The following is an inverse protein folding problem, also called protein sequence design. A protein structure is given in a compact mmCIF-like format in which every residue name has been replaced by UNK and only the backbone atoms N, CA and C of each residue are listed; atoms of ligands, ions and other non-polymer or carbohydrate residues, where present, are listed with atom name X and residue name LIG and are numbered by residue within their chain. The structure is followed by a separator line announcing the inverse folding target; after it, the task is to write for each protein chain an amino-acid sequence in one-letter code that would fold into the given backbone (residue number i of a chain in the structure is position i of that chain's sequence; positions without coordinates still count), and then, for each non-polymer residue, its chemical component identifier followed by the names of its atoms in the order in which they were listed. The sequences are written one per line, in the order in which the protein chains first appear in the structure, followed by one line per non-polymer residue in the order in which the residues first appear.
data_IF_442247676884
#
_entry.id   IF_442247676884
#
_cell.length_a   1.000
_cell.length_b   1.000
_cell.length_c   1.000
_cell.angle_alpha   90.00
_cell.angle_beta   90.00
_cell.angle_gamma   90.00
#
_symmetry.space_group_name_H-M   'P 1'
#
loop_
_entity.id
_entity.type
_entity.pdbx_description
1 polymer ?
#
# COMPACT_ATOMS: atom_id res chain seq x y z
N UNK A 1 13.28 -15.98 22.61
CA UNK A 1 13.82 -16.45 21.68
C UNK A 1 12.14 -16.81 21.09
N UNK A 2 11.41 -15.97 20.58
CA UNK A 2 9.78 -16.09 20.00
C UNK A 2 10.19 -16.88 18.13
N UNK A 3 10.32 -18.29 18.10
CA UNK A 3 10.22 -19.13 17.51
C UNK A 3 8.98 -18.58 15.94
N UNK A 4 9.04 -18.21 14.75
CA UNK A 4 7.49 -18.21 14.11
C UNK A 4 7.06 -19.20 14.10
N UNK A 5 6.31 -19.64 14.52
CA UNK A 5 4.99 -20.96 14.68
C UNK A 5 4.36 -21.38 13.63
N UNK A 6 5.39 -21.01 12.02
CA UNK A 6 5.21 -22.10 11.14
C UNK A 6 6.11 -22.15 10.01
N UNK A 7 6.22 -23.34 9.81
CA UNK A 7 6.89 -23.97 8.34
C UNK A 7 6.01 -24.00 7.34
N UNK A 8 4.63 -24.50 7.60
CA UNK A 8 3.75 -23.83 6.61
C UNK A 8 2.88 -22.50 6.06
N UNK A 9 2.94 -22.16 4.77
CA UNK A 9 2.84 -20.71 4.12
C UNK A 9 1.03 -20.07 4.82
N UNK A 10 0.17 -21.47 4.45
CA UNK A 10 -1.02 -20.89 4.88
C UNK A 10 -1.08 -20.59 6.80
N UNK A 11 -0.31 -21.18 7.98
CA UNK A 11 -0.22 -20.33 8.84
C UNK A 11 -0.05 -19.16 9.44
N UNK A 12 1.12 -19.11 8.40
CA UNK A 12 2.03 -18.20 8.35
C UNK A 12 1.07 -17.13 8.27
N UNK A 13 0.13 -16.65 6.82
CA UNK A 13 -0.35 -16.00 6.45
C UNK A 13 -1.79 -16.00 7.63
N UNK A 14 -1.94 -17.25 8.48
CA UNK A 14 -3.52 -17.23 9.47
C UNK A 14 -2.85 -16.74 10.71
N UNK A 15 -1.79 -16.73 11.15
CA UNK A 15 -0.89 -15.67 12.01
C UNK A 15 -0.95 -14.53 12.10
N UNK A 16 -0.65 -13.99 11.16
CA UNK A 16 -0.03 -12.51 11.11
C UNK A 16 -1.50 -11.68 10.36
N UNK A 17 -2.27 -12.47 9.57
CA UNK A 17 -3.88 -11.78 9.13
C UNK A 17 -4.84 -11.74 10.30
N UNK A 18 -4.69 -12.90 11.52
CA UNK A 18 -5.60 -12.77 12.75
C UNK A 18 -5.27 -11.86 13.88
N UNK A 19 -3.21 -11.87 14.37
CA UNK A 19 -3.16 -10.45 14.81
C UNK A 19 -3.88 -9.25 14.38
N UNK A 20 -3.75 -9.19 12.48
CA UNK A 20 -3.71 -7.60 12.21
C UNK A 20 -5.41 -7.63 12.20
N UNK A 21 -6.08 -8.20 12.30
CA UNK A 21 -7.62 -8.32 12.48
C UNK A 21 -7.90 -8.16 13.83
N UNK A 22 -7.40 -8.32 14.57
CA UNK A 22 -7.66 -8.44 16.09
C UNK A 22 -7.49 -6.61 16.18
N UNK A 23 -5.72 -6.26 16.03
CA UNK A 23 -5.64 -5.21 16.32
C UNK A 23 -6.47 -4.33 15.60
N UNK A 24 -6.30 -4.27 14.24
CA UNK A 24 -7.17 -3.50 13.92
C UNK A 24 -9.32 -3.66 14.14
N UNK A 25 -9.71 -4.25 15.23
CA UNK A 25 -10.84 -3.81 15.55
C UNK A 25 -10.83 -2.93 16.60
N UNK A 26 -9.75 -2.65 17.19
CA UNK A 26 -9.04 -1.67 18.31
C UNK A 26 -9.16 -0.68 17.63
N UNK A 27 -8.23 -0.74 16.78
CA UNK A 27 -7.85 0.60 16.28
C UNK A 27 -7.82 0.72 14.51
N UNK A 28 -7.38 2.04 14.07
CA UNK A 28 -7.92 2.27 12.44
C UNK A 28 -6.79 1.19 11.83
N UNK A 29 -7.19 0.37 10.60
CA UNK A 29 -7.36 -0.65 9.34
C UNK A 29 -5.98 0.01 8.93
N UNK A 30 -5.60 1.25 8.71
CA UNK A 30 -3.52 1.64 7.86
C UNK A 30 -2.90 1.83 9.52
N UNK A 31 -3.61 1.58 10.49
CA UNK A 31 -2.23 1.60 11.74
C UNK A 31 -2.20 0.08 12.29
N UNK A 32 -3.28 -0.34 12.26
CA UNK A 32 -3.26 -1.88 12.16
C UNK A 32 -1.54 -2.48 11.41
N UNK A 33 -2.08 -1.86 9.93
CA UNK A 33 -1.25 -2.47 9.14
C UNK A 33 -0.05 -1.89 9.26
N UNK A 34 0.28 -0.73 9.01
CA UNK A 34 1.47 -0.17 9.17
C UNK A 34 2.59 -0.85 10.39
N UNK A 35 2.08 -1.37 11.62
CA UNK A 35 2.55 -1.56 12.55
C UNK A 35 2.87 -2.80 12.36
N UNK A 36 2.00 -3.98 11.58
CA UNK A 36 2.06 -5.27 11.27
C UNK A 36 3.31 -5.45 10.31
N UNK A 37 3.31 -4.36 9.33
CA UNK A 37 3.89 -4.55 7.71
C UNK A 37 5.49 -4.90 8.04
N UNK A 38 6.40 -4.00 9.41
CA UNK A 38 7.84 -4.99 9.55
C UNK A 38 8.23 -5.67 9.76
N UNK A 39 6.93 -6.74 10.54
CA UNK A 39 6.88 -8.29 11.03
C UNK A 39 6.69 -9.01 9.31
N UNK A 40 5.71 -8.66 8.76
CA UNK A 40 5.08 -9.09 7.70
C UNK A 40 6.22 -9.26 7.03
N UNK A 41 7.10 -8.33 6.03
CA UNK A 41 8.01 -8.56 5.51
C UNK A 41 9.28 -9.18 5.72
N UNK A 42 9.60 -8.83 7.48
CA UNK A 42 11.12 -9.49 8.29
C UNK A 42 10.84 -11.11 7.98
N UNK A 43 9.31 -11.28 8.20
CA UNK A 43 9.31 -12.76 8.60
C UNK A 43 8.89 -13.46 7.21
N UNK A 44 8.49 -12.73 6.21
CA UNK A 44 8.53 -13.14 4.65
C UNK A 44 9.95 -13.74 4.05
N UNK A 45 10.55 -12.60 4.14
CA UNK A 45 12.19 -12.84 3.64
C UNK A 45 13.28 -14.26 4.20
N UNK A 46 12.62 -14.05 5.73
CA UNK A 46 13.44 -15.13 6.29
C UNK A 46 12.70 -16.91 6.02
N UNK A 47 11.68 -16.48 5.31
CA UNK A 47 10.81 -18.05 5.34
C UNK A 47 11.19 -18.10 3.91
N UNK A 48 11.97 -17.00 3.09
CA UNK A 48 12.05 -17.15 1.89
C UNK A 48 10.60 -17.44 0.93
N UNK A 49 9.52 -16.38 1.53
CA UNK A 49 8.64 -16.21 0.88
C UNK A 49 8.78 -14.62 0.14
N UNK A 50 7.87 -14.50 -1.28
CA UNK A 50 8.06 -13.42 -1.77
C UNK A 50 6.82 -12.46 -0.77
N UNK A 51 6.95 -11.53 -0.57
CA UNK A 51 5.92 -10.53 0.20
C UNK A 51 5.16 -10.17 0.00
N UNK A 52 4.72 -10.19 -1.31
CA UNK A 52 3.37 -10.05 -1.74
C UNK A 52 2.29 -11.20 -1.26
N UNK A 53 2.46 -12.13 -0.81
CA UNK A 53 1.73 -13.22 -1.17
C UNK A 53 1.41 -12.93 0.70
N UNK A 54 2.21 -12.21 1.55
CA UNK A 54 1.84 -12.02 2.81
C UNK A 54 1.03 -10.69 3.47
N UNK A 55 1.51 -9.66 2.60
CA UNK A 55 1.20 -8.24 2.32
C UNK A 55 -0.54 -8.40 1.92
N UNK A 56 -0.76 -9.00 0.97
CA UNK A 56 -2.10 -8.87 0.06
C UNK A 56 -2.61 -9.19 1.44
N UNK A 57 -2.98 -10.60 2.02
CA UNK A 57 -3.92 -11.18 3.34
C UNK A 57 -3.59 -10.21 4.07
N UNK A 58 -2.89 -10.08 4.42
CA UNK A 58 -2.55 -9.18 6.02
C UNK A 58 -3.43 -7.33 6.04
N UNK A 59 -3.28 -7.02 4.44
CA UNK A 59 -4.24 -5.58 4.11
C UNK A 59 -5.89 -6.01 4.31
N UNK A 60 -5.96 -7.08 3.56
CA UNK A 60 -8.01 -7.70 3.67
C UNK A 60 -8.01 -7.56 5.08
N UNK A 61 -7.08 -8.37 5.72
CA UNK A 61 -7.51 -9.35 7.28
C UNK A 61 -7.75 -7.57 8.53
N UNK A 62 -6.90 -6.42 8.35
CA UNK A 62 -6.80 -5.42 8.35
C UNK A 62 -8.12 -4.53 8.39
N UNK A 63 -8.77 -4.90 6.60
CA UNK A 63 -10.00 -4.04 5.90
C UNK A 63 -10.93 -4.79 7.30
N UNK A 64 -10.77 -5.96 7.05
CA UNK A 64 -12.20 -7.08 7.54
C UNK A 64 -12.20 -7.00 9.18
N UNK A 65 -10.99 -6.91 9.76
CA UNK A 65 -11.30 -6.65 11.61
C UNK A 65 -12.10 -5.26 11.83
N UNK A 66 -11.55 -4.32 10.99
CA UNK A 66 -12.01 -2.78 11.08
C UNK A 66 -13.52 -2.23 11.23
N UNK A 67 -14.51 -3.88 10.67
CA UNK A 67 -15.63 -4.01 10.49
C UNK A 67 -15.98 -4.61 11.86
N UNK A 68 -15.68 -4.97 12.58
CA UNK A 68 -15.81 -5.64 14.34
C UNK A 68 -16.34 -4.30 15.06
N UNK A 69 -15.74 -3.57 14.84
CA UNK A 69 -16.40 -2.14 15.97
C UNK A 69 -16.67 -1.21 14.97
N UNK A 70 -16.90 0.01 15.96
CA UNK A 70 -17.44 1.11 15.69
C UNK A 70 -16.26 2.06 14.82
N UNK A 71 -14.86 1.82 16.03
CA UNK A 71 -13.69 2.99 15.86
C UNK A 71 -12.90 2.20 14.63
N UNK A 72 -13.11 0.75 14.37
CA UNK A 72 -12.04 0.58 13.23
C UNK A 72 -12.60 1.19 11.95
N UNK A 73 -13.21 1.58 11.55
CA UNK A 73 -13.23 2.10 10.03
C UNK A 73 -14.55 3.86 10.14
N UNK A 74 -13.75 4.48 9.16
CA UNK A 74 -15.13 5.97 9.27
C UNK A 74 -16.41 5.61 8.97
N UNK A 75 -16.49 4.90 7.80
CA UNK A 75 -18.57 4.46 7.17
C UNK A 75 -19.04 4.64 8.83
N UNK A 76 -18.51 3.47 9.50
CA UNK A 76 -19.17 3.16 11.21
C UNK A 76 -19.14 3.93 11.98
N UNK A 77 -18.48 4.96 11.73
CA UNK A 77 -18.34 5.94 12.84
C UNK A 77 -19.05 7.32 12.01
N UNK A 78 -19.68 7.33 10.67
CA UNK A 78 -20.41 8.41 10.06
C UNK A 78 -21.79 7.53 10.39
N UNK A 79 -22.15 6.48 10.35
CA UNK A 79 -23.43 6.01 10.57
C UNK A 79 -23.78 5.80 11.66
N UNK A 80 -23.21 5.67 13.10
CA UNK A 80 -23.09 5.62 14.40
C UNK A 80 -23.82 7.32 14.94
N UNK A 81 -22.98 8.39 13.59
CA UNK A 81 -23.48 9.87 13.94
C UNK A 81 -24.46 9.93 13.12
N UNK A 82 -25.18 9.48 12.25
CA UNK A 82 -26.14 9.91 10.88
C UNK A 82 -27.52 9.19 12.50
N UNK A 83 -27.43 7.84 12.61
CA UNK A 83 -28.55 7.46 13.32
C UNK A 83 -28.88 8.45 14.66
N UNK A 84 -27.68 8.70 15.52
CA UNK A 84 -28.30 9.66 16.51
C UNK A 84 -28.69 10.98 16.03
N UNK A 85 -27.92 11.48 15.24
CA UNK A 85 -28.57 12.90 14.71
C UNK A 85 -30.54 12.87 13.62
N UNK A 86 -30.77 11.55 13.28
CA UNK A 86 -31.97 11.42 12.62
C UNK A 86 -32.69 11.06 13.72
N UNK A 87 -32.29 10.26 14.60
CA UNK A 87 -33.24 10.28 16.22
C UNK A 87 -33.66 11.09 16.80
N UNK A 88 -32.48 12.02 16.44
CA UNK A 88 -33.13 13.69 17.53
C UNK A 88 -33.90 14.11 16.37
N UNK A 89 -34.05 14.25 15.15
CA UNK A 89 -34.83 14.97 13.87
C UNK A 89 -36.45 14.13 13.74
N UNK A 90 -36.16 13.27 14.28
CA UNK A 90 -37.27 12.22 13.96
C UNK A 90 -38.32 12.87 15.54
N UNK A 91 -37.20 12.66 16.81
CA UNK A 91 -38.35 13.02 18.02
C UNK A 91 -38.93 14.57 17.69
N UNK A 92 -38.10 15.34 17.49
CA UNK A 92 -38.80 16.74 17.55
C UNK A 92 -39.39 17.09 16.16
N UNK A 93 -39.49 16.14 14.98
CA UNK A 93 -41.04 16.70 14.42
C UNK A 93 -42.49 16.11 14.98
N UNK A 94 -42.11 15.09 15.86
CA UNK A 94 -43.25 13.93 16.02
C UNK A 94 -44.02 15.17 17.81
N UNK A 95 -42.69 15.72 18.25
CA UNK A 95 -43.00 16.62 19.00
C UNK A 95 -44.17 17.96 18.37
N UNK A 96 -43.69 18.34 17.60
CA UNK A 96 -43.93 19.15 16.68
C UNK A 96 -45.46 18.96 16.43
N UNK A 97 -45.26 18.09 15.73
CA UNK A 97 -46.38 17.36 14.53
C UNK A 97 -47.24 16.49 15.08
N UNK A 98 -48.10 15.76 15.79
CA UNK A 98 -48.63 14.48 15.97
C UNK A 98 -49.11 13.64 14.64
N UNK A 99 -49.43 14.35 13.50
CA UNK A 99 -50.00 13.96 12.40
C UNK A 99 -48.87 13.77 11.53
N UNK A 100 -47.43 14.40 11.68
CA UNK A 100 -45.97 13.66 10.96
C UNK A 100 -45.63 12.64 10.76
N UNK A 101 -44.79 12.10 9.56
CA UNK A 101 -44.48 10.82 9.02
C UNK A 101 -43.60 10.29 10.93
N UNK A 102 -43.02 10.69 11.31
CA UNK A 102 -42.09 10.61 12.41
C UNK A 102 -42.95 10.13 13.54
N UNK A 103 -44.25 10.91 13.52
CA UNK A 103 -45.20 10.47 14.65
C UNK A 103 -45.75 9.03 14.42
N UNK A 104 -46.39 9.34 13.49
CA UNK A 104 -46.83 7.72 13.20
C UNK A 104 -45.69 7.21 13.02
N UNK A 105 -44.50 7.30 12.52
CA UNK A 105 -43.37 5.80 12.92
C UNK A 105 -43.43 5.44 14.21
N UNK A 106 -43.08 6.32 15.21
CA UNK A 106 -43.27 5.98 16.51
C UNK A 106 -44.61 5.49 17.21
N UNK A 107 -45.88 5.77 16.80
CA UNK A 107 -47.10 5.12 17.29
C UNK A 107 -47.01 3.78 17.06
N UNK A 108 -46.70 3.14 15.34
CA UNK A 108 -46.96 2.17 14.34
C UNK A 108 -45.82 1.66 15.24
N UNK A 109 -44.57 1.94 15.80
CA UNK A 109 -43.45 0.80 16.94
C UNK A 109 -44.13 0.74 18.14
N UNK A 110 -45.09 1.02 18.61
CA UNK A 110 -45.73 1.16 19.86
C UNK A 110 -44.28 1.99 20.57
N UNK A 111 -44.39 2.63 20.37
CA UNK A 111 -42.95 3.87 21.02
C UNK A 111 -42.92 4.85 21.68
N UNK A 112 -42.98 5.49 22.39
CA UNK A 112 -43.49 6.51 23.44
C UNK A 112 -42.70 7.71 23.12
N UNK A 113 -42.77 8.28 21.90
CA UNK A 113 -41.56 9.45 21.64
C UNK A 113 -41.36 10.55 22.16
N UNK A 114 -42.23 11.12 23.88
CA UNK A 114 -42.32 11.74 24.58
C UNK A 114 -40.95 11.28 25.77
N UNK A 115 -40.83 9.36 25.89
CA UNK A 115 -39.56 9.18 26.16
C UNK A 115 -38.65 8.30 25.78
N UNK A 116 -39.03 8.58 24.25
CA UNK A 116 -38.05 7.75 23.76
C UNK A 116 -36.62 8.95 23.93
N UNK A 117 -35.73 7.94 23.45
CA UNK A 117 -34.12 8.80 23.77
C UNK A 117 -33.33 8.51 22.75
N UNK A 118 -32.96 9.44 21.91
CA UNK A 118 -31.60 9.07 21.15
C UNK A 118 -30.84 8.71 21.22
N UNK A 119 -30.11 7.69 20.65
CA UNK A 119 -28.81 6.95 21.10
C UNK A 119 -28.30 6.93 19.63
N UNK A 120 -26.86 7.10 19.58
CA UNK A 120 -25.67 6.25 18.78
C UNK A 120 -25.61 5.05 18.90
N UNK A 121 -25.05 4.31 17.91
CA UNK A 121 -24.75 2.94 17.85
C UNK A 121 -23.79 2.90 19.48
N UNK A 122 -23.71 1.68 19.96
CA UNK A 122 -23.04 1.41 21.02
C UNK A 122 -21.40 1.08 20.09
N UNK A 123 -20.40 0.76 20.80
CA UNK A 123 -18.85 0.54 20.25
C UNK A 123 -18.67 -0.54 19.41
N UNK A 124 -19.88 -1.89 20.07
CA UNK A 124 -19.83 -2.78 19.94
C UNK A 124 -21.27 -3.74 18.83
N UNK A 125 -21.93 -2.41 18.63
CA UNK A 125 -23.28 -3.09 18.06
C UNK A 125 -22.82 -3.37 16.48
N UNK A 126 -21.84 -3.21 16.07
CA UNK A 126 -21.16 -3.64 14.92
C UNK A 126 -20.55 -4.65 14.51
N UNK A 127 -20.47 -5.17 16.43
CA UNK A 127 -19.41 -6.79 16.31
C UNK A 127 -20.04 -8.02 15.77
N UNK A 128 -21.66 -8.34 15.75
CA UNK A 128 -22.04 -9.86 15.63
C UNK A 128 -22.07 -9.42 14.08
N UNK A 129 -22.06 -8.65 12.96
CA UNK A 129 -22.22 -8.90 11.93
C UNK A 129 -20.69 -8.95 11.47
N UNK A 130 -19.91 -7.63 11.99
CA UNK A 130 -18.57 -7.63 11.84
C UNK A 130 -17.64 -8.83 12.28
N UNK A 131 -17.63 -9.89 13.46
CA UNK A 131 -16.87 -11.12 13.84
C UNK A 131 -17.77 -11.86 12.32
N UNK A 132 -18.40 -12.34 12.25
CA UNK A 132 -19.04 -13.20 11.21
C UNK A 132 -18.26 -12.96 9.98
N UNK A 133 -17.76 -11.59 9.60
CA UNK A 133 -17.36 -10.96 8.49
C UNK A 133 -16.29 -11.29 8.43
N UNK A 134 -15.55 -10.81 9.78
CA UNK A 134 -14.17 -11.01 9.84
C UNK A 134 -13.50 -12.53 9.86
N UNK A 135 -14.59 -13.29 10.26
CA UNK A 135 -13.99 -14.89 10.38
C UNK A 135 -14.27 -15.59 9.29
N UNK A 136 -15.08 -15.42 8.18
CA UNK A 136 -15.12 -16.03 7.26
C UNK A 136 -14.34 -15.25 6.00
N UNK A 137 -13.71 -13.96 6.45
CA UNK A 137 -13.16 -13.25 5.26
C UNK A 137 -11.60 -13.37 5.39
N UNK A 138 -11.42 -13.83 6.76
CA UNK A 138 -9.62 -14.13 7.15
C UNK A 138 -9.63 -15.42 6.68
N UNK A 139 -10.81 -15.90 6.95
CA UNK A 139 -10.82 -17.66 6.05
C UNK A 139 -10.25 -18.03 5.17
N UNK A 140 -11.40 -17.15 4.01
CA UNK A 140 -11.17 -16.77 2.69
C UNK A 140 -9.50 -16.17 2.31
N UNK A 141 -9.11 -15.38 2.98
CA UNK A 141 -8.16 -14.89 2.05
C UNK A 141 -7.02 -15.72 2.63
N UNK A 142 -7.03 -16.49 3.89
CA UNK A 142 -6.01 -17.42 4.21
C UNK A 142 -5.73 -18.77 3.34
N UNK A 143 -7.21 -19.02 2.81
CA UNK A 143 -7.06 -20.56 1.94
C UNK A 143 -6.66 -20.29 1.15
N UNK A 144 -7.94 -19.22 0.13
CA UNK A 144 -7.84 -19.10 -1.32
C UNK A 144 -7.54 -17.46 -1.70
N UNK A 145 -7.25 -16.51 -0.65
CA UNK A 145 -6.94 -15.58 -0.98
C UNK A 145 -5.48 -15.05 -1.84
N UNK A 146 -4.26 -16.12 -1.23
CA UNK A 146 -2.97 -16.13 -1.49
C UNK A 146 -2.98 -16.52 -3.18
N UNK A 147 -4.01 -17.02 -3.70
CA UNK A 147 -4.09 -18.34 -4.78
C UNK A 147 -3.99 -17.26 -6.23
N UNK A 148 -5.30 -16.21 -5.62
CA UNK A 148 -5.48 -15.27 -6.94
C UNK A 148 -4.01 -14.32 -7.13
N UNK A 149 -3.03 -14.37 -6.85
CA UNK A 149 -2.53 -13.43 -6.91
C UNK A 149 -1.42 -14.32 -8.09
N UNK A 150 -1.43 -13.43 -9.58
CA UNK A 150 -0.13 -13.90 -10.58
C UNK A 150 1.12 -13.67 -10.33
N UNK A 151 1.81 -14.75 -10.11
CA UNK A 151 3.04 -15.26 -9.72
C UNK A 151 4.24 -14.59 -10.40
N UNK A 152 4.09 -13.30 -11.46
CA UNK A 152 4.66 -12.21 -12.04
C UNK A 152 5.03 -11.11 -11.19
N UNK A 153 5.96 -11.03 -10.48
CA UNK A 153 6.89 -9.89 -9.97
C UNK A 153 8.06 -10.56 -9.60
N UNK A 154 9.02 -10.72 -10.78
CA UNK A 154 10.79 -10.79 -10.16
C UNK A 154 10.94 -9.24 -9.62
N UNK A 155 11.75 -9.95 -8.15
CA UNK A 155 12.67 -8.83 -7.10
C UNK A 155 13.19 -9.99 -6.41
N UNK A 156 14.33 -10.08 -6.14
CA UNK A 156 14.93 -10.68 -5.34
C UNK A 156 14.69 -9.90 -3.45
N UNK A 157 14.03 -9.07 -3.33
CA UNK A 157 14.12 -8.70 -2.41
C UNK A 157 14.82 -8.73 -0.67
N UNK A 158 16.03 -7.96 -0.58
CA UNK A 158 16.81 -7.60 0.71
C UNK A 158 15.88 -6.78 1.38
N UNK A 159 16.16 -7.10 2.62
CA UNK A 159 15.19 -6.46 3.56
C UNK A 159 15.40 -5.21 3.87
N UNK A 160 16.64 -4.12 3.33
CA UNK A 160 16.91 -2.81 3.05
C UNK A 160 15.93 -2.33 1.85
N UNK A 161 16.07 -2.89 0.29
CA UNK A 161 15.43 -2.43 -0.53
C UNK A 161 13.60 -1.92 -0.56
N UNK A 162 13.11 -2.96 -0.16
CA UNK A 162 11.58 -2.48 0.47
C UNK A 162 11.99 -1.73 1.70
N UNK A 163 12.52 -0.96 2.29
CA UNK A 163 12.09 -0.04 2.94
C UNK A 163 12.64 1.31 2.85
N UNK A 164 13.67 1.30 1.86
CA UNK A 164 14.29 2.22 0.73
C UNK A 164 12.94 2.78 0.10
N UNK A 165 12.54 3.30 0.33
CA UNK A 165 11.21 4.40 -0.75
C UNK A 165 12.60 5.11 -1.94
N UNK A 166 12.27 5.03 -2.73
CA UNK A 166 12.35 5.67 -3.48
C UNK A 166 13.81 4.43 -5.22
N UNK A 167 13.07 3.85 -5.50
CA UNK A 167 13.65 3.59 -7.38
C UNK A 167 13.87 4.97 -8.03
N UNK A 168 14.98 5.44 -7.38
CA UNK A 168 14.53 6.71 -8.51
C UNK A 168 15.00 6.96 -9.71
N UNK A 169 14.43 7.85 -10.42
CA UNK A 169 14.04 8.05 -11.82
C UNK A 169 14.82 8.89 -12.29
N UNK A 170 16.08 8.97 -12.66
CA UNK A 170 16.63 10.32 -13.01
C UNK A 170 17.56 10.12 -14.15
N UNK A 171 18.06 11.17 -14.63
CA UNK A 171 18.60 11.42 -16.16
C UNK A 171 20.46 10.94 -16.20
N UNK A 172 20.51 9.81 -17.08
CA UNK A 172 21.46 9.69 -17.29
C UNK A 172 21.85 9.93 -19.02
N UNK A 173 23.09 10.18 -18.86
CA UNK A 173 23.85 10.73 -20.31
C UNK A 173 24.80 9.59 -20.50
N UNK A 174 24.98 8.87 -21.88
CA UNK A 174 25.73 7.90 -22.29
C UNK A 174 27.45 8.78 -22.99
N UNK A 175 28.54 8.44 -22.17
CA UNK A 175 29.47 9.24 -22.68
C UNK A 175 30.09 7.88 -23.95
N UNK A 176 31.04 8.14 -24.57
CA UNK A 176 32.05 7.59 -25.83
C UNK A 176 32.24 6.35 -25.37
N UNK A 177 32.69 6.31 -24.36
CA UNK A 177 33.77 4.95 -23.44
C UNK A 177 32.38 4.29 -22.52
N UNK A 178 31.22 4.01 -22.98
CA UNK A 178 30.09 3.83 -22.19
C UNK A 178 29.60 2.03 -23.13
N UNK A 179 29.48 1.17 -22.02
CA UNK A 179 29.34 -0.57 -22.42
C UNK A 179 28.30 -0.19 -23.23
N UNK A 180 27.13 0.30 -22.96
CA UNK A 180 25.78 0.35 -23.62
C UNK A 180 25.54 0.57 -25.12
N UNK A 181 26.45 1.19 -25.62
CA UNK A 181 26.41 1.61 -26.50
C UNK A 181 26.25 0.72 -27.93
N UNK A 182 25.78 0.58 -28.74
CA UNK A 182 24.64 -0.43 -29.97
C UNK A 182 24.36 -1.48 -29.81
N UNK A 183 23.78 -1.39 -27.85
CA UNK A 183 22.86 -2.56 -27.72
C UNK A 183 21.34 -1.64 -27.72
N UNK A 184 20.40 -2.64 -28.01
CA UNK A 184 18.93 -2.17 -28.29
C UNK A 184 18.44 -2.13 -26.97
N UNK A 185 17.35 -0.91 -26.51
CA UNK A 185 17.10 -0.83 -25.52
C UNK A 185 16.17 -2.25 -24.63
N UNK A 186 15.71 -2.79 -25.65
CA UNK A 186 14.64 -4.01 -24.81
C UNK A 186 16.03 -4.65 -24.27
N UNK A 187 17.27 -4.65 -24.64
CA UNK A 187 18.09 -6.00 -24.07
C UNK A 187 18.63 -5.37 -22.72
N UNK A 188 18.50 -4.18 -22.35
CA UNK A 188 19.36 -3.55 -21.10
C UNK A 188 19.25 -3.64 -20.12
N UNK A 189 17.74 -4.37 -20.23
CA UNK A 189 17.27 -4.42 -18.74
C UNK A 189 18.01 -5.85 -18.33
N UNK A 190 17.85 -6.51 -19.18
CA UNK A 190 18.69 -8.00 -19.23
C UNK A 190 20.19 -8.18 -19.12
N UNK A 191 21.09 -7.32 -19.80
CA UNK A 191 22.61 -6.58 -19.95
C UNK A 191 22.47 -6.40 -18.39
N UNK A 192 21.94 -5.62 -17.61
CA UNK A 192 22.31 -5.20 -16.62
C UNK A 192 21.97 -5.60 -15.10
N UNK A 193 21.48 -7.05 -15.35
CA UNK A 193 20.56 -7.96 -14.76
C UNK A 193 19.51 -7.31 -14.07
N UNK A 194 18.77 -6.80 -14.91
CA UNK A 194 17.20 -6.46 -14.13
C UNK A 194 17.68 -4.84 -13.35
N UNK A 195 18.86 -4.41 -13.22
CA UNK A 195 19.09 -3.40 -12.14
C UNK A 195 19.06 -2.17 -12.60
N UNK A 196 18.78 -1.58 -14.26
CA UNK A 196 18.62 -0.52 -14.76
C UNK A 196 17.29 -0.80 -15.99
N UNK A 197 16.37 0.22 -15.28
CA UNK A 197 15.46 0.06 -16.29
C UNK A 197 15.03 1.45 -17.12
N UNK A 198 15.00 1.82 -18.46
CA UNK A 198 14.71 2.74 -19.05
C UNK A 198 13.37 3.45 -19.48
N UNK A 199 13.07 4.40 -19.12
CA UNK A 199 11.76 4.96 -18.98
C UNK A 199 11.56 6.06 -20.26
N UNK A 200 12.41 6.51 -20.41
CA UNK A 200 12.49 7.59 -21.42
C UNK A 200 13.07 8.02 -22.15
N UNK A 201 13.38 8.86 -23.42
CA UNK A 201 14.43 9.41 -24.19
C UNK A 201 14.26 10.84 -24.08
N UNK A 202 15.13 11.73 -23.61
CA UNK A 202 15.59 12.79 -23.83
C UNK A 202 15.42 13.66 -25.07
N UNK A 203 15.26 14.34 -26.01
CA UNK A 203 16.03 14.72 -27.62
C UNK A 203 16.40 16.06 -27.10
N UNK A 204 17.51 16.39 -27.93
CA UNK A 204 17.84 17.89 -27.67
C UNK A 204 17.13 18.85 -27.82
N UNK A 205 16.21 18.98 -28.06
CA UNK A 205 15.13 19.96 -27.74
C UNK A 205 14.10 19.94 -26.10
N UNK A 206 14.67 19.09 -25.52
CA UNK A 206 14.52 18.92 -23.84
C UNK A 206 12.46 18.06 -24.21
N UNK A 207 12.70 17.64 -25.12
CA UNK A 207 11.60 16.88 -25.58
C UNK A 207 11.44 15.54 -25.04
N UNK A 208 10.64 15.14 -24.28
CA UNK A 208 10.04 13.69 -24.00
C UNK A 208 9.47 12.53 -24.59
N UNK A 209 10.28 11.64 -25.13
CA UNK A 209 10.28 10.71 -26.62
C UNK A 209 9.93 9.37 -26.14
N UNK A 210 8.60 8.62 -26.32
CA UNK A 210 8.34 7.23 -25.76
C UNK A 210 9.33 6.53 -26.87
N UNK A 211 9.90 5.38 -26.05
CA UNK A 211 11.04 4.17 -26.40
C UNK A 211 10.48 3.60 -27.29
N UNK A 212 11.13 3.22 -28.63
CA UNK A 212 10.55 2.19 -29.61
C UNK A 212 11.96 1.40 -29.28
N UNK A 213 11.83 0.19 -28.19
CA UNK A 213 12.21 -1.06 -27.79
C UNK A 213 13.30 -1.36 -29.17
N UNK A 214 13.50 -1.07 -30.03
CA UNK A 214 14.29 -1.64 -31.44
C UNK A 214 15.14 -0.54 -31.78
N UNK A 215 15.36 0.15 -31.37
CA UNK A 215 16.32 1.70 -31.13
C UNK A 215 17.53 0.80 -30.50
N UNK A 216 18.91 1.51 -31.31
CA UNK A 216 20.02 1.23 -30.62
C UNK A 216 20.49 2.49 -29.92
N UNK A 217 21.16 2.26 -29.16
CA UNK A 217 21.85 3.56 -28.18
C UNK A 217 23.06 4.09 -28.67
N UNK A 218 23.24 5.14 -29.11
CA UNK A 218 24.34 6.09 -29.32
C UNK A 218 24.76 6.66 -28.10
N UNK A 219 26.07 7.10 -28.43
CA UNK A 219 26.71 8.18 -28.13
C UNK A 219 26.06 9.65 -27.43
N UNK A 220 26.28 10.55 -26.52
CA UNK A 220 25.17 11.56 -25.97
C UNK A 220 23.86 11.18 -25.84
N UNK A 221 23.39 10.18 -26.20
CA UNK A 221 22.56 9.91 -26.09
C UNK A 221 21.46 10.37 -24.26
N UNK A 222 20.56 10.94 -23.92
CA UNK A 222 19.98 11.07 -22.62
C UNK A 222 19.31 10.43 -22.61
N UNK A 223 18.86 9.57 -20.80
CA UNK A 223 17.60 8.69 -20.86
C UNK A 223 17.31 8.99 -19.62
N UNK A 224 16.37 8.74 -19.54
CA UNK A 224 15.24 8.54 -18.07
C UNK A 224 15.32 6.82 -17.32
N UNK A 225 16.09 6.86 -16.44
CA UNK A 225 16.11 5.52 -16.13
C UNK A 225 15.88 5.36 -14.43
N UNK A 226 15.19 4.23 -14.19
CA UNK A 226 14.70 4.11 -13.12
C UNK A 226 15.98 3.02 -12.58
N UNK A 227 16.18 3.14 -11.35
CA UNK A 227 17.24 1.92 -10.41
C UNK A 227 17.42 2.30 -9.07
N UNK A 228 17.99 1.68 -8.10
CA UNK A 228 18.05 1.65 -6.67
C UNK A 228 19.33 2.55 -7.05
N UNK A 229 19.69 3.52 -5.72
CA UNK A 229 21.02 4.58 -5.92
C UNK A 229 22.41 3.94 -5.86
N UNK A 230 22.16 2.56 -5.02
CA UNK A 230 23.43 1.74 -5.00
C UNK A 230 23.81 0.98 -5.95
N UNK A 231 22.71 0.69 -6.69
CA UNK A 231 23.03 0.26 -7.92
C UNK A 231 23.51 0.78 -9.18
N UNK A 232 23.02 2.04 -8.98
CA UNK A 232 23.23 3.12 -10.06
C UNK A 232 24.91 3.52 -9.87
N UNK A 233 24.93 3.79 -8.57
CA UNK A 233 26.37 4.35 -8.36
C UNK A 233 27.75 3.47 -9.04
N UNK A 234 27.11 1.60 -8.86
CA UNK A 234 28.09 0.46 -8.72
C UNK A 234 27.95 0.37 -10.33
N UNK A 235 26.75 1.08 -11.32
CA UNK A 235 26.88 0.73 -12.59
C UNK A 235 27.47 2.20 -13.34
N UNK A 236 27.51 3.22 -12.76
CA UNK A 236 28.12 4.26 -13.22
C UNK A 236 29.55 4.00 -13.57
N UNK A 237 30.10 3.32 -12.70
CA UNK A 237 31.38 2.77 -12.76
C UNK A 237 31.96 1.47 -13.32
N UNK A 238 31.18 0.66 -13.54
CA UNK A 238 30.78 -0.58 -14.32
C UNK A 238 30.33 -0.64 -15.90
N UNK A 239 29.29 0.43 -15.87
CA UNK A 239 29.19 1.12 -17.43
C UNK A 239 29.64 1.97 -18.07
N UNK A 240 30.36 2.82 -17.53
CA UNK A 240 30.62 4.06 -17.45
C UNK A 240 29.86 5.26 -17.68
N UNK A 241 28.46 5.14 -16.79
CA UNK A 241 27.24 6.06 -17.38
C UNK A 241 27.49 6.99 -16.54
N UNK A 242 27.22 8.23 -16.92
CA UNK A 242 27.19 9.30 -16.22
C UNK A 242 25.83 10.30 -16.07
N UNK A 243 25.46 11.17 -14.58
CA UNK A 243 24.42 11.88 -14.92
C UNK A 243 24.23 13.41 -15.40
N UNK A 244 23.56 13.61 -16.12
CA UNK A 244 23.00 14.68 -16.56
C UNK A 244 22.97 16.22 -15.86
N UNK A 245 24.03 17.01 -16.24
CA UNK A 245 24.06 18.10 -15.09
C UNK A 245 22.97 19.12 -15.47
N UNK A 246 21.76 18.79 -16.15
CA UNK A 246 20.68 19.43 -15.78
C UNK A 246 19.67 19.73 -14.88
N UNK A 247 19.56 18.38 -13.89
CA UNK A 247 18.77 17.54 -12.83
C UNK A 247 19.25 17.96 -11.80
N UNK A 248 20.78 18.37 -11.16
CA UNK A 248 21.45 18.46 -9.98
C UNK A 248 20.54 19.55 -9.01
N UNK A 249 19.75 20.47 -9.72
CA UNK A 249 18.75 21.34 -9.02
C UNK A 249 17.70 21.01 -8.60
N UNK A 250 16.85 19.70 -8.79
CA UNK A 250 15.54 20.00 -8.57
C UNK A 250 15.02 18.55 -7.65
N UNK A 251 16.17 17.27 -7.58
CA UNK A 251 15.30 16.22 -7.00
C UNK A 251 16.00 15.78 -5.87
N UNK A 252 17.67 15.86 -5.96
CA UNK A 252 18.02 14.96 -4.34
C UNK A 252 18.93 15.87 -3.83
N UNK A 253 18.71 15.35 -2.32
CA UNK A 253 18.81 15.87 -1.14
C UNK A 253 18.98 17.10 -0.45
N UNK A 254 19.05 17.06 0.70
CA UNK A 254 19.14 17.71 2.14
C UNK A 254 20.50 17.88 1.73
N UNK A 255 21.16 19.14 1.75
CA UNK A 255 22.36 19.57 2.02
C UNK A 255 22.51 19.01 3.81
N UNK A 256 23.65 18.26 3.41
CA UNK A 256 24.35 17.22 4.22
C UNK A 256 25.79 16.64 3.78
N UNK A 257 26.63 17.79 2.99
CA UNK A 257 28.09 17.21 3.43
C UNK A 257 28.75 18.26 2.88
N UNK A 258 29.09 19.29 3.52
CA UNK A 258 29.70 20.28 3.99
C UNK A 258 30.31 19.95 4.80
N UNK A 259 31.82 20.48 4.94
CA UNK A 259 32.54 20.25 6.10
C UNK A 259 33.46 18.08 5.89
N UNK A 260 34.32 18.61 4.53
CA UNK A 260 36.24 18.25 5.32
C UNK A 260 36.58 19.31 4.44
N UNK A 261 37.13 20.05 4.77
CA UNK A 261 38.42 20.47 4.53
C UNK A 261 39.24 21.41 5.75
#
# INVERSE_FOLDING_TARGET
KIAPFSKKQITHIASLSGVVAICSAIMNNVGALALMLPVALKTAIKQKRSPSIILMPLAFASILGGMITMIGTPPNIIIAAFRHTNQINMKAEALENINSTAAKYFIDQNINYHQFSPSPFGMLDFSPVGIVIAFFGVLFITLLGWRLIPKTSHKKAGFESLFSIDEYVTEIRIPEDCKLINLQIKDIEKFTDNRLEIFGYIDKDENFLSIQSNTKIKEGNRFLVKADPADLKSMMDEYTIRFSESIFSLLCFPKAFTIIS
#
